data_IF_041559503610
#
_entry.id   IF_041559503610
#
_cell.length_a   1.000
_cell.length_b   1.000
_cell.length_c   1.000
_cell.angle_alpha   90.00
_cell.angle_beta   90.00
_cell.angle_gamma   90.00
#
_symmetry.space_group_name_H-M   'P 1'
#
loop_
_entity.id
_entity.type
_entity.pdbx_description
1 polymer ?
#
# COMPACT_ATOMS: atom_id res chain seq x y z
N UNK A 1 4.57 51.73 45.66
CA UNK A 1 4.43 52.40 44.83
C UNK A 1 3.41 51.66 43.69
N UNK A 2 2.30 52.34 43.53
CA UNK A 2 1.55 51.61 42.38
C UNK A 2 1.41 52.54 41.39
N UNK A 3 1.26 51.68 40.14
CA UNK A 3 0.62 52.30 38.58
C UNK A 3 -0.06 51.32 37.74
N UNK A 4 -1.18 51.45 38.22
CA UNK A 4 -2.06 50.65 37.15
C UNK A 4 -2.05 51.34 36.04
N UNK A 5 -2.53 50.59 35.22
CA UNK A 5 -2.92 51.80 33.89
C UNK A 5 -3.81 50.54 33.33
N UNK A 6 -4.90 51.15 33.12
CA UNK A 6 -6.19 51.15 32.23
C UNK A 6 -5.63 51.01 30.90
N UNK A 7 -6.18 49.92 29.84
CA UNK A 7 -7.44 49.58 30.02
C UNK A 7 -7.89 50.21 28.28
N UNK A 8 -8.04 49.54 26.97
CA UNK A 8 -9.00 49.91 25.98
C UNK A 8 -9.27 48.82 25.31
N UNK A 9 -10.45 47.91 25.25
CA UNK A 9 -10.94 46.85 24.61
C UNK A 9 -11.37 47.39 23.20
N UNK A 10 -11.20 46.80 22.19
CA UNK A 10 -12.43 46.80 21.08
C UNK A 10 -11.79 46.12 20.07
N UNK A 11 -12.24 44.54 20.25
CA UNK A 11 -13.65 44.37 19.60
C UNK A 11 -13.35 43.78 17.56
N UNK A 12 -13.80 42.87 17.44
CA UNK A 12 -14.74 42.20 15.91
C UNK A 12 -13.69 41.89 15.40
N UNK A 13 -13.31 40.51 14.88
CA UNK A 13 -13.36 39.40 14.10
C UNK A 13 -13.59 38.04 13.68
N UNK A 14 -15.13 37.92 14.06
CA UNK A 14 -15.62 36.94 12.92
C UNK A 14 -14.87 36.42 11.37
N UNK A 15 -14.70 35.10 11.37
CA UNK A 15 -14.74 34.77 9.83
C UNK A 15 -13.85 33.31 9.34
N UNK A 16 -14.01 32.47 10.21
CA UNK A 16 -14.08 31.50 8.73
C UNK A 16 -13.31 30.91 8.74
N UNK A 17 -12.96 29.86 9.38
CA UNK A 17 -12.35 28.49 8.34
C UNK A 17 -13.05 27.90 6.64
N UNK A 18 -12.05 28.40 5.79
CA UNK A 18 -12.49 27.80 4.58
C UNK A 18 -10.75 27.34 4.42
N UNK A 19 -10.49 26.16 4.68
CA UNK A 19 -10.28 25.05 4.20
C UNK A 19 -11.11 24.73 3.29
N UNK A 20 -11.10 25.65 2.18
CA UNK A 20 -11.87 25.25 0.94
C UNK A 20 -11.58 23.79 0.41
N UNK A 21 -12.43 22.71 0.58
CA UNK A 21 -12.29 21.62 0.23
C UNK A 21 -12.28 21.80 -1.94
N UNK A 22 -11.19 21.67 -2.36
CA UNK A 22 -10.91 21.45 -3.92
C UNK A 22 -11.05 19.92 -4.15
N UNK A 23 -12.75 19.44 -3.76
CA UNK A 23 -12.95 18.35 -4.46
C UNK A 23 -12.37 18.49 -6.10
N UNK A 24 -11.38 18.49 -6.71
CA UNK A 24 -10.49 18.54 -8.04
C UNK A 24 -10.07 17.07 -7.77
N UNK A 25 -11.19 16.08 -8.16
CA UNK A 25 -10.99 15.01 -9.59
C UNK A 25 -10.04 15.45 -10.33
N UNK A 26 -8.82 15.53 -10.28
CA UNK A 26 -7.49 15.65 -11.81
C UNK A 26 -7.46 13.79 -11.88
N UNK A 27 -8.70 13.36 -12.78
CA UNK A 27 -7.67 12.69 -13.40
C UNK A 27 -6.42 13.14 -14.21
N UNK A 28 -5.66 12.51 -13.87
CA UNK A 28 -4.51 13.12 -14.28
C UNK A 28 -4.42 11.96 -15.48
N UNK A 29 -3.75 12.86 -16.47
CA UNK A 29 -3.38 11.45 -17.48
C UNK A 29 -2.54 9.88 -17.05
N UNK A 30 -2.49 8.40 -17.21
CA UNK A 30 -2.31 7.53 -17.18
C UNK A 30 -0.36 8.34 -16.76
N UNK A 31 0.53 8.03 -15.31
CA UNK A 31 1.72 8.99 -15.35
C UNK A 31 1.83 9.59 -14.20
N UNK A 32 0.77 10.50 -14.35
CA UNK A 32 0.63 11.71 -13.65
C UNK A 32 -0.04 12.03 -12.17
N UNK A 33 -0.16 10.84 -11.65
CA UNK A 33 -0.70 10.71 -10.07
C UNK A 33 -0.70 11.98 -9.28
N UNK A 34 -1.52 12.41 -8.67
CA UNK A 34 -1.43 13.55 -7.37
C UNK A 34 -0.58 13.39 -6.55
N UNK A 35 0.14 14.23 -5.77
CA UNK A 35 0.79 13.78 -4.56
C UNK A 35 0.26 12.99 -3.13
N UNK A 36 -1.31 13.03 -3.24
CA UNK A 36 -2.08 12.21 -2.22
C UNK A 36 -1.96 11.08 -3.18
N UNK A 37 -2.69 10.80 -4.04
CA UNK A 37 -2.78 9.74 -4.76
C UNK A 37 -1.57 8.90 -5.35
N UNK A 38 -0.34 9.18 -5.46
CA UNK A 38 0.80 8.75 -5.42
C UNK A 38 1.52 8.00 -3.76
N UNK A 39 0.80 8.99 -2.93
CA UNK A 39 1.28 8.97 -1.36
C UNK A 39 0.30 7.45 -0.81
N UNK A 40 -0.98 7.59 -1.27
CA UNK A 40 -2.12 6.14 -0.89
C UNK A 40 -1.61 5.10 -1.37
N UNK A 41 -1.41 5.18 -2.63
CA UNK A 41 -1.09 3.72 -3.29
C UNK A 41 0.90 3.18 -3.07
N UNK A 42 1.55 4.33 -2.85
CA UNK A 42 2.71 3.78 -2.61
C UNK A 42 2.81 3.36 -0.84
N UNK A 43 1.68 3.95 0.02
CA UNK A 43 1.68 3.20 1.47
C UNK A 43 0.56 1.40 1.62
N UNK A 44 0.01 1.39 0.22
CA UNK A 44 -0.79 0.85 0.22
C UNK A 44 0.22 -0.87 -0.36
N UNK A 45 1.55 0.02 -1.50
CA UNK A 45 2.39 -1.09 -2.08
C UNK A 45 3.46 -1.13 -0.15
N UNK A 46 3.62 -0.40 0.07
CA UNK A 46 4.09 -0.34 1.94
C UNK A 46 3.70 -1.67 2.86
N UNK A 47 2.38 -1.33 2.93
CA UNK A 47 1.89 -2.39 3.60
C UNK A 47 1.57 -3.96 3.19
N UNK A 48 1.16 -3.97 1.80
CA UNK A 48 1.33 -5.55 1.04
C UNK A 48 2.96 -6.02 0.59
N UNK A 49 3.48 -5.06 0.83
CA UNK A 49 4.90 -5.75 0.26
C UNK A 49 6.06 -5.71 1.59
N UNK A 50 5.99 -4.71 2.32
CA UNK A 50 7.24 -4.35 3.42
C UNK A 50 6.68 -5.48 4.38
N UNK A 51 5.44 -6.09 4.76
CA UNK A 51 4.92 -6.45 6.39
C UNK A 51 4.92 -8.10 6.65
N UNK A 52 6.05 -8.50 6.95
CA UNK A 52 6.14 -9.90 7.44
C UNK A 52 7.09 -10.30 6.30
N UNK A 53 6.93 -11.66 6.54
CA UNK A 53 8.23 -12.84 5.58
C UNK A 53 7.27 -13.26 4.37
N UNK A 54 7.82 -13.29 3.35
CA UNK A 54 6.80 -12.98 2.03
C UNK A 54 7.89 -14.13 1.39
N UNK A 55 9.04 -14.77 1.16
CA UNK A 55 9.83 -15.78 0.64
C UNK A 55 9.31 -17.19 1.06
N UNK A 56 9.21 -17.96 -0.09
CA UNK A 56 8.72 -19.31 -0.30
C UNK A 56 10.25 -20.30 0.03
N UNK A 57 10.42 -21.48 0.86
CA UNK A 57 10.99 -22.12 0.69
C UNK A 57 10.48 -23.72 1.22
N UNK A 58 11.26 -24.48 0.79
CA UNK A 58 10.93 -26.01 0.94
C UNK A 58 10.24 -26.75 2.46
N UNK A 59 11.05 -26.13 3.14
CA UNK A 59 10.79 -26.02 4.81
C UNK A 59 9.17 -26.03 5.39
N UNK A 60 9.11 -24.68 4.95
CA UNK A 60 7.39 -23.96 5.46
C UNK A 60 6.30 -24.87 5.17
N UNK A 61 5.25 -24.87 6.04
CA UNK A 61 4.67 -25.94 6.07
C UNK A 61 3.28 -25.79 4.85
N UNK A 62 2.61 -26.32 4.40
CA UNK A 62 1.93 -25.98 3.50
C UNK A 62 0.76 -24.38 3.45
N UNK A 63 0.55 -24.09 5.05
CA UNK A 63 -0.29 -23.05 5.47
C UNK A 63 0.53 -21.83 5.71
N UNK A 64 2.11 -22.18 5.59
CA UNK A 64 3.23 -21.13 5.27
C UNK A 64 3.09 -20.63 4.39
N UNK A 65 3.24 -21.39 3.06
CA UNK A 65 3.64 -21.65 1.91
C UNK A 65 2.10 -20.65 1.16
N UNK A 66 1.31 -21.64 1.70
CA UNK A 66 0.03 -20.61 1.42
C UNK A 66 -0.04 -19.14 2.02
N UNK A 67 0.02 -18.89 2.68
CA UNK A 67 0.14 -17.43 3.49
C UNK A 67 0.77 -16.61 2.83
N UNK A 68 2.69 -17.14 2.29
CA UNK A 68 3.39 -16.34 1.57
C UNK A 68 2.81 -15.75 0.30
N UNK A 69 2.10 -17.12 -0.36
CA UNK A 69 1.75 -17.10 -1.92
C UNK A 69 1.02 -15.93 -1.99
N UNK A 70 -0.58 -15.65 -0.95
CA UNK A 70 -1.17 -14.95 -0.71
C UNK A 70 -0.87 -13.29 -0.22
N UNK A 71 0.41 -13.01 0.53
CA UNK A 71 1.61 -12.23 0.52
C UNK A 71 1.83 -11.79 -0.45
N UNK A 72 2.47 -12.40 -1.17
CA UNK A 72 2.99 -12.20 -2.54
C UNK A 72 1.77 -11.33 -3.86
N UNK A 73 0.93 -12.27 -4.06
CA UNK A 73 0.00 -11.62 -4.70
C UNK A 73 -0.49 -10.72 -4.79
N UNK A 74 -0.57 -10.15 -3.33
CA UNK A 74 -1.51 -9.00 -3.09
C UNK A 74 -0.33 -7.73 -2.88
N UNK A 75 1.27 -8.19 -2.88
CA UNK A 75 2.39 -6.87 -3.13
C UNK A 75 1.89 -6.90 -4.77
N UNK A 76 2.21 -7.83 -5.47
CA UNK A 76 2.28 -7.71 -6.84
C UNK A 76 0.63 -6.72 -7.68
N UNK A 77 -0.39 -7.43 -7.07
CA UNK A 77 -1.76 -6.49 -7.17
C UNK A 77 -1.27 -4.93 -6.98
N UNK A 78 -0.63 -4.45 -5.75
CA UNK A 78 -0.54 -3.14 -5.25
C UNK A 78 0.51 -2.57 -5.96
N UNK A 79 1.66 -3.69 -6.70
CA UNK A 79 2.85 -2.95 -7.94
C UNK A 79 2.12 -2.79 -9.12
N UNK A 80 0.93 -3.43 -9.20
CA UNK A 80 0.61 -3.11 -10.74
C UNK A 80 -0.42 -1.67 -10.57
N UNK A 81 -0.85 -1.77 -9.56
CA UNK A 81 -2.13 -0.53 -8.89
C UNK A 81 -1.38 0.59 -9.26
N UNK A 82 0.27 0.61 -8.36
CA UNK A 82 1.03 1.82 -8.46
C UNK A 82 1.57 1.93 -10.21
N UNK A 83 2.01 0.96 -10.47
CA UNK A 83 2.81 1.58 -12.17
C UNK A 83 1.81 1.89 -13.06
N UNK A 84 0.45 1.25 -12.90
CA UNK A 84 -0.14 1.53 -14.02
C UNK A 84 -1.00 3.11 -13.39
N UNK A 85 -1.30 3.33 -12.50
CA UNK A 85 -1.99 4.66 -12.16
C UNK A 85 -0.87 6.04 -12.14
N UNK A 86 0.47 5.94 -11.74
CA UNK A 86 1.46 7.04 -11.20
C UNK A 86 2.44 6.64 -12.63
N UNK A 87 3.05 5.85 -13.53
CA UNK A 87 3.57 5.40 -13.93
C UNK A 87 3.89 5.15 -15.52
N UNK A 88 2.72 5.00 -16.01
CA UNK A 88 2.06 4.57 -17.34
C UNK A 88 2.15 3.58 -17.73
N UNK A 89 1.93 2.55 -16.78
CA UNK A 89 2.23 1.12 -17.31
C UNK A 89 3.58 0.54 -16.24
N UNK A 90 4.60 1.82 -15.95
CA UNK A 90 5.51 1.50 -14.87
C UNK A 90 6.84 1.42 -15.40
N UNK A 91 7.55 2.71 -15.33
CA UNK A 91 9.15 2.62 -15.61
C UNK A 91 10.11 1.53 -15.47
N UNK A 92 11.38 1.66 -15.58
CA UNK A 92 12.19 0.61 -15.76
C UNK A 92 12.20 -0.22 -14.02
N UNK A 93 12.26 0.78 -13.14
CA UNK A 93 12.36 0.50 -11.63
C UNK A 93 10.85 -0.35 -11.12
N UNK A 94 10.22 0.03 -11.62
CA UNK A 94 8.76 0.00 -11.44
C UNK A 94 8.11 -1.60 -12.12
N UNK A 95 8.94 -1.68 -13.48
CA UNK A 95 8.53 -3.05 -14.39
C UNK A 95 8.97 -4.47 -13.19
N UNK A 96 10.54 -3.67 -13.35
CA UNK A 96 11.44 -4.58 -12.86
C UNK A 96 10.90 -5.28 -11.11
N UNK A 97 10.80 -4.32 -10.25
CA UNK A 97 9.93 -4.63 -9.23
C UNK A 97 8.52 -5.20 -9.11
N UNK A 98 7.82 -5.57 -9.59
CA UNK A 98 6.27 -6.04 -10.45
C UNK A 98 7.03 -6.94 -10.71
N UNK A 99 8.36 -7.61 -11.96
CA UNK A 99 8.54 -8.66 -12.13
C UNK A 99 8.95 -9.30 -11.26
N UNK A 100 10.19 -8.96 -10.48
CA UNK A 100 10.45 -9.83 -9.26
C UNK A 100 9.60 -10.50 -8.34
N UNK A 101 8.60 -9.48 -8.14
CA UNK A 101 7.32 -10.41 -7.00
C UNK A 101 6.73 -10.96 -7.83
N UNK A 102 6.36 -11.37 -9.29
CA UNK A 102 6.03 -12.97 -9.95
C UNK A 102 6.44 -13.67 -10.13
N UNK A 103 8.03 -13.05 -10.20
CA UNK A 103 8.94 -14.37 -9.57
C UNK A 103 8.69 -14.99 -8.37
N UNK A 104 8.96 -14.48 -7.12
CA UNK A 104 8.25 -14.79 -5.93
C UNK A 104 7.14 -15.75 -5.70
N UNK A 105 5.86 -15.30 -6.69
CA UNK A 105 4.80 -15.86 -6.47
C UNK A 105 5.07 -17.07 -7.50
N UNK A 106 5.62 -17.31 -8.91
CA UNK A 106 6.07 -18.59 -9.16
C UNK A 106 6.59 -19.67 -8.65
N UNK A 107 7.88 -18.54 -7.39
CA UNK A 107 8.38 -19.63 -6.65
C UNK A 107 7.81 -20.43 -5.83
N UNK A 108 7.10 -19.65 -5.04
CA UNK A 108 5.67 -20.89 -4.32
C UNK A 108 4.87 -21.26 -4.49
N UNK A 109 4.80 -21.23 -6.09
CA UNK A 109 3.43 -22.17 -6.55
C UNK A 109 4.69 -23.83 -7.04
N UNK A 110 5.84 -23.66 -7.55
CA UNK A 110 6.67 -24.36 -7.88
C UNK A 110 7.18 -25.38 -6.61
N UNK A 111 7.08 -24.91 -5.22
CA UNK A 111 7.64 -25.42 -3.96
C UNK A 111 5.72 -26.24 -3.30
N UNK A 112 4.81 -25.42 -3.96
CA UNK A 112 3.59 -26.10 -3.50
C UNK A 112 2.66 -27.38 -4.91
N UNK A 113 3.18 -27.60 -5.62
CA UNK A 113 3.22 -28.51 -6.71
C UNK A 113 4.25 -29.55 -6.63
N UNK A 114 4.90 -29.34 -5.80
CA UNK A 114 6.18 -30.22 -5.90
C UNK A 114 5.75 -31.58 -5.45
N UNK A 115 6.21 -32.61 -5.91
CA UNK A 115 5.79 -34.16 -5.52
C UNK A 115 6.61 -34.21 -3.91
N UNK A 116 7.18 -33.52 -3.21
CA UNK A 116 7.05 -33.82 -1.87
C UNK A 116 6.40 -32.72 -0.71
N UNK A 117 5.62 -31.61 -1.41
CA UNK A 117 4.73 -30.67 -0.98
C UNK A 117 3.44 -30.70 -0.99
N UNK A 118 2.96 -30.97 -2.20
CA UNK A 118 1.51 -31.50 -2.93
C UNK A 118 0.82 -30.15 -1.91
N UNK A 119 0.73 -29.41 -1.66
CA UNK A 119 -0.40 -28.00 -1.12
C UNK A 119 -1.57 -27.70 -2.35
N UNK A 120 -2.20 -28.60 -2.87
CA UNK A 120 -3.06 -28.23 -4.00
C UNK A 120 -3.86 -27.10 -3.24
N UNK A 121 -4.40 -26.44 -4.16
CA UNK A 121 -4.73 -25.06 -4.31
C UNK A 121 -5.83 -24.48 -2.69
N UNK A 122 -5.43 -23.61 -2.34
CA UNK A 122 -6.59 -23.00 -1.62
C UNK A 122 -6.77 -21.50 -2.33
N UNK A 123 -7.84 -20.39 -2.67
CA UNK A 123 -8.25 -19.67 -2.63
C UNK A 123 -7.02 -18.76 -1.91
N UNK A 124 -6.74 -17.59 -2.54
CA UNK A 124 -6.14 -16.24 -1.57
C UNK A 124 -7.67 -16.07 -1.46
N UNK A 125 -8.26 -16.67 -0.40
CA UNK A 125 -8.86 -15.80 0.10
C UNK A 125 -8.52 -14.42 0.81
N UNK A 126 -8.59 -12.82 0.00
CA UNK A 126 -8.20 -12.07 0.67
C UNK A 126 -8.96 -11.60 2.34
N UNK A 127 -7.71 -11.72 3.10
CA UNK A 127 -7.69 -10.82 4.06
C UNK A 127 -7.72 -9.31 3.90
N UNK A 128 -8.44 -8.54 3.63
CA UNK A 128 -8.69 -7.46 3.65
C UNK A 128 -7.05 -6.67 3.80
N UNK A 129 -7.15 -5.28 2.88
CA UNK A 129 -5.54 -4.95 3.23
C UNK A 129 -5.96 -3.73 4.13
N UNK A 130 -6.38 -4.35 5.42
CA UNK A 130 -6.67 -3.30 6.97
C UNK A 130 -7.18 -4.51 8.02
N UNK A 131 -6.49 -4.87 8.76
CA UNK A 131 -6.37 -5.37 10.45
C UNK A 131 -5.48 -4.97 11.14
N UNK A 132 -5.26 -4.11 11.72
CA UNK A 132 -4.29 -3.09 12.57
C UNK A 132 -4.64 -4.74 13.59
N UNK A 133 -3.09 -5.08 14.11
CA UNK A 133 -2.86 -5.51 15.87
C UNK A 133 -1.44 -4.72 16.16
N UNK A 134 -1.97 -3.53 17.04
CA UNK A 134 -1.04 -3.67 18.02
C UNK A 134 -0.69 -4.28 19.07
N UNK A 135 0.38 -4.17 19.77
CA UNK A 135 0.88 -4.30 21.25
C UNK A 135 2.31 -3.44 21.17
#
# INVERSE_FOLDING_TARGET
>A
MAFMVLGSVLLTGIGASTSDGEEGGSRTAPGDCSPEQKLELQNYVNECCKRGKRACNANQTCDELKANYCKNKRCAEARKNINEACYDGGDEGHKEALCQTRAAITKCVNIMVSENKKCITAKCEPPECNDQEGD
#
